data_IF_986503694623
#
_entry.id   IF_986503694623
#
_cell.length_a   1.000
_cell.length_b   1.000
_cell.length_c   1.000
_cell.angle_alpha   90.00
_cell.angle_beta   90.00
_cell.angle_gamma   90.00
#
_symmetry.space_group_name_H-M   'P 1'
#
loop_
_entity.id
_entity.type
_entity.pdbx_description
1 polymer ?
#
# COMPACT_ATOMS: atom_id res chain seq x y z
N UNK A 1 17.40 -28.45 -19.58
CA UNK A 1 16.88 -29.48 -18.63
C UNK A 1 17.22 -30.74 -19.03
N UNK A 2 18.31 -31.29 -17.63
CA UNK A 2 18.95 -33.03 -18.63
C UNK A 2 18.30 -33.94 -17.64
N UNK A 3 17.25 -34.44 -17.31
CA UNK A 3 17.27 -35.81 -16.90
C UNK A 3 17.01 -35.92 -15.29
N UNK A 4 16.46 -35.00 -14.86
CA UNK A 4 16.58 -34.76 -13.72
C UNK A 4 14.95 -35.00 -12.79
N UNK A 5 14.05 -35.06 -14.17
CA UNK A 5 12.45 -35.57 -13.28
C UNK A 5 11.80 -36.35 -14.73
N UNK A 6 11.19 -37.52 -14.24
CA UNK A 6 10.84 -38.23 -14.88
C UNK A 6 9.76 -37.65 -15.86
N UNK A 7 9.18 -38.01 -17.00
CA UNK A 7 8.31 -36.70 -17.17
C UNK A 7 7.31 -36.83 -17.46
N UNK A 8 6.82 -37.90 -16.58
CA UNK A 8 5.43 -38.46 -15.67
C UNK A 8 5.29 -37.08 -14.13
N UNK A 9 6.50 -36.97 -13.87
CA UNK A 9 6.71 -36.30 -12.11
C UNK A 9 7.10 -34.70 -12.68
N UNK A 10 7.44 -34.98 -14.28
CA UNK A 10 7.30 -33.35 -14.70
C UNK A 10 5.79 -32.61 -14.92
N UNK A 11 4.95 -33.34 -15.44
CA UNK A 11 3.82 -33.81 -15.83
C UNK A 11 3.01 -32.61 -14.63
N UNK A 12 2.88 -33.82 -13.41
CA UNK A 12 2.16 -33.20 -12.09
C UNK A 12 2.94 -32.42 -11.56
N UNK A 13 4.45 -32.23 -11.59
CA UNK A 13 5.36 -31.24 -10.18
C UNK A 13 4.17 -29.46 -11.40
N UNK A 14 4.96 -29.45 -12.84
CA UNK A 14 4.35 -28.10 -13.39
C UNK A 14 3.15 -27.02 -13.33
N UNK A 15 2.09 -27.89 -13.12
CA UNK A 15 0.66 -27.22 -13.02
C UNK A 15 1.08 -26.86 -11.26
N UNK A 16 1.49 -27.80 -10.23
CA UNK A 16 1.59 -27.07 -8.53
C UNK A 16 2.58 -26.12 -8.80
N UNK A 17 3.33 -26.14 -9.16
CA UNK A 17 4.60 -25.10 -9.16
C UNK A 17 3.54 -23.58 -10.27
N UNK A 18 3.16 -23.75 -11.02
CA UNK A 18 2.54 -22.54 -11.59
C UNK A 18 1.22 -22.42 -11.06
N UNK A 19 0.83 -22.84 -9.97
CA UNK A 19 0.00 -22.56 -8.99
C UNK A 19 0.36 -21.63 -7.79
N UNK A 20 1.14 -22.41 -7.34
CA UNK A 20 2.10 -22.03 -6.09
C UNK A 20 3.00 -20.20 -6.15
N UNK A 21 3.53 -20.48 -7.61
CA UNK A 21 3.89 -18.71 -8.05
C UNK A 21 2.74 -18.01 -8.43
N UNK A 22 1.08 -18.31 -8.91
CA UNK A 22 0.16 -17.42 -9.02
C UNK A 22 -0.10 -17.10 -7.53
N UNK A 23 -0.24 -17.77 -6.80
CA UNK A 23 -0.52 -17.69 -5.21
C UNK A 23 0.05 -17.03 -4.51
N UNK A 24 1.61 -17.04 -4.80
CA UNK A 24 2.33 -15.99 -4.42
C UNK A 24 2.37 -14.69 -5.01
N UNK A 25 2.41 -14.47 -6.02
CA UNK A 25 2.29 -13.33 -6.49
C UNK A 25 0.79 -12.32 -5.93
N UNK A 26 -0.17 -12.96 -5.64
CA UNK A 26 -1.45 -12.26 -5.35
C UNK A 26 -1.02 -12.14 -3.60
N UNK A 27 0.07 -12.90 -3.03
CA UNK A 27 -0.02 -12.53 -1.74
C UNK A 27 1.09 -11.62 -1.55
N UNK A 28 1.87 -11.19 -2.43
CA UNK A 28 2.62 -10.17 -2.72
C UNK A 28 2.44 -8.81 -3.21
N UNK A 29 1.14 -8.88 -3.89
CA UNK A 29 0.53 -7.82 -4.05
C UNK A 29 -0.28 -7.09 -2.63
N UNK A 30 -0.84 -7.98 -2.03
CA UNK A 30 -2.08 -8.12 -1.07
C UNK A 30 -0.90 -6.93 -0.10
N UNK A 31 0.66 -7.69 0.52
CA UNK A 31 1.38 -7.17 1.40
C UNK A 31 1.78 -5.47 0.80
N UNK A 32 2.16 -5.64 -0.51
CA UNK A 32 2.80 -4.39 -0.93
C UNK A 32 1.54 -3.28 -0.72
N UNK A 33 0.05 -3.56 -1.50
CA UNK A 33 -0.70 -2.59 -1.23
C UNK A 33 -1.43 -1.99 0.61
N UNK A 34 -0.93 -3.41 1.16
CA UNK A 34 -1.06 -2.87 2.83
C UNK A 34 0.36 -1.83 3.12
N UNK A 35 1.34 -1.83 2.61
CA UNK A 35 2.93 -1.14 3.15
C UNK A 35 2.08 0.28 2.45
N UNK A 36 1.74 0.43 1.36
CA UNK A 36 1.24 1.67 0.27
C UNK A 36 0.39 2.55 1.14
N UNK A 37 -0.21 1.98 1.37
CA UNK A 37 -1.60 2.07 2.70
C UNK A 37 -1.46 2.75 3.53
N UNK A 38 -0.10 2.26 4.77
CA UNK A 38 0.22 2.26 5.98
C UNK A 38 1.03 3.67 5.72
N UNK A 39 2.12 3.63 4.78
CA UNK A 39 2.61 4.40 4.47
C UNK A 39 2.32 5.58 3.50
N UNK A 40 0.65 5.87 3.46
CA UNK A 40 -0.27 6.89 2.83
C UNK A 40 -0.64 7.68 3.87
N UNK A 41 -1.11 6.83 5.02
CA UNK A 41 -1.31 6.74 6.51
C UNK A 41 -0.39 8.16 7.53
N UNK A 42 0.51 7.01 7.38
CA UNK A 42 1.48 7.68 7.98
C UNK A 42 2.29 8.79 7.84
N UNK A 43 1.96 9.33 6.41
CA UNK A 43 2.47 10.76 6.14
C UNK A 43 0.90 11.65 5.99
N UNK A 44 0.00 10.90 6.42
CA UNK A 44 -1.06 12.09 6.82
C UNK A 44 -0.94 12.76 8.07
N UNK A 45 -0.45 11.58 8.77
CA UNK A 45 -0.27 11.71 10.46
C UNK A 45 0.74 12.99 10.63
N UNK A 46 2.07 12.57 9.89
CA UNK A 46 3.16 13.02 9.99
C UNK A 46 3.07 14.99 9.73
N UNK A 47 2.14 14.95 8.40
CA UNK A 47 1.15 16.78 7.78
C UNK A 47 0.53 17.29 8.58
N UNK A 48 -0.57 16.50 9.70
CA UNK A 48 -1.43 17.23 10.42
C UNK A 48 -0.43 17.35 11.34
N UNK A 49 0.28 16.45 12.15
CA UNK A 49 1.01 17.67 13.39
C UNK A 49 2.04 18.59 13.06
N UNK A 50 2.99 18.64 11.76
CA UNK A 50 3.23 19.79 11.06
C UNK A 50 2.49 20.62 10.97
N UNK A 51 1.34 20.47 10.03
CA UNK A 51 -0.06 21.81 10.01
C UNK A 51 -0.32 22.25 11.60
N UNK A 52 -0.52 21.64 12.56
CA UNK A 52 -0.90 21.92 13.69
C UNK A 52 0.18 23.16 14.28
N UNK A 53 1.47 21.87 14.51
CA UNK A 53 2.92 22.91 14.83
C UNK A 53 2.89 24.41 14.04
N UNK A 54 2.94 24.64 12.50
CA UNK A 54 2.47 25.70 11.97
C UNK A 54 1.40 27.03 12.48
N UNK A 55 0.51 26.51 12.99
CA UNK A 55 -0.92 27.19 13.29
C UNK A 55 -0.64 27.80 14.41
N UNK A 56 -0.10 26.87 15.58
CA UNK A 56 0.72 27.60 16.66
C UNK A 56 1.27 28.66 16.34
N UNK A 57 2.71 27.89 15.60
CA UNK A 57 3.47 28.93 15.45
C UNK A 57 3.01 30.48 14.71
N UNK A 58 2.04 30.59 13.74
CA UNK A 58 1.16 31.31 13.49
C UNK A 58 0.07 32.43 14.45
N UNK A 59 -0.12 32.14 15.35
CA UNK A 59 -0.46 32.67 16.95
C UNK A 59 0.27 32.79 17.59
N UNK A 60 1.81 33.03 17.97
CA UNK A 60 2.61 33.73 18.53
C UNK A 60 3.00 34.81 18.16
N UNK A 61 2.87 35.90 19.67
CA UNK A 61 3.71 37.34 19.65
C UNK A 61 4.95 37.24 19.08
N UNK A 62 5.11 38.26 18.69
CA UNK A 62 6.32 38.98 18.25
C UNK A 62 6.94 38.51 16.67
N UNK A 63 5.70 38.31 15.80
CA UNK A 63 5.93 37.65 14.73
C UNK A 63 5.69 39.15 13.08
N UNK A 64 6.59 39.24 12.73
CA UNK A 64 6.46 40.31 11.49
C UNK A 64 5.63 39.76 10.38
N UNK A 65 4.89 40.69 9.97
CA UNK A 65 3.78 40.48 8.51
C UNK A 65 4.49 39.48 7.67
N UNK A 66 5.89 39.60 7.26
CA UNK A 66 6.49 38.47 6.53
C UNK A 66 6.53 37.86 6.99
N UNK A 67 7.71 36.89 8.25
CA UNK A 67 7.29 35.90 8.57
C UNK A 67 5.46 35.54 8.85
N UNK A 68 4.80 36.15 9.44
CA UNK A 68 3.32 35.32 8.96
C UNK A 68 3.03 34.96 7.76
N UNK A 69 3.58 35.73 6.68
CA UNK A 69 3.03 35.37 5.40
C UNK A 69 3.55 34.16 4.93
N UNK A 70 5.36 33.68 5.44
CA UNK A 70 5.61 32.86 4.85
C UNK A 70 5.07 31.42 6.00
N UNK A 71 4.61 31.55 7.51
CA UNK A 71 3.82 30.36 7.49
C UNK A 71 2.58 30.33 7.20
N UNK A 72 1.58 31.05 6.60
CA UNK A 72 0.56 30.86 5.78
C UNK A 72 1.18 29.89 4.55
N UNK A 73 1.97 30.34 3.63
CA UNK A 73 2.40 29.72 3.13
C UNK A 73 2.62 28.30 2.87
N UNK A 74 3.30 28.23 4.23
CA UNK A 74 3.33 26.38 4.42
C UNK A 74 2.29 25.99 4.88
N UNK A 75 1.60 26.66 5.64
CA UNK A 75 0.25 25.71 5.57
C UNK A 75 -0.56 25.63 4.63
N UNK A 76 -0.58 26.81 3.91
CA UNK A 76 -1.45 26.07 2.67
C UNK A 76 -0.42 25.04 1.71
N UNK A 77 0.77 24.74 1.44
CA UNK A 77 1.47 23.69 0.78
C UNK A 77 1.60 22.62 1.89
N UNK A 78 0.88 22.26 3.22
CA UNK A 78 0.99 21.21 4.20
C UNK A 78 -0.62 20.83 3.65
N UNK A 79 -1.61 21.82 3.49
CA UNK A 79 -2.68 21.25 3.36
C UNK A 79 -2.88 20.77 1.85
N UNK A 80 -2.09 20.77 0.52
CA UNK A 80 -1.86 20.85 0.23
C UNK A 80 -1.09 18.83 -0.43
N UNK A 81 -0.41 19.13 0.82
CA UNK A 81 0.78 17.88 1.00
C UNK A 81 -0.26 16.46 1.23
N UNK A 82 -1.09 16.75 2.43
CA UNK A 82 -2.33 16.31 3.40
C UNK A 82 -3.49 15.62 2.26
N UNK A 83 -3.67 16.48 0.98
CA UNK A 83 -4.59 16.41 0.14
C UNK A 83 -4.23 15.46 -1.16
N UNK A 84 -3.25 15.43 -1.18
CA UNK A 84 -2.24 14.30 -2.08
C UNK A 84 -2.11 12.97 -1.31
N UNK A 85 -1.68 13.21 0.28
CA UNK A 85 -1.44 11.77 0.80
C UNK A 85 -2.65 10.97 0.86
N UNK A 86 -4.01 11.72 1.55
CA UNK A 86 -5.19 11.42 1.36
C UNK A 86 -5.76 10.63 0.03
N UNK A 87 -5.32 11.31 -0.96
CA UNK A 87 -5.59 10.71 -2.33
C UNK A 87 -4.99 9.15 -2.39
N UNK A 88 -3.23 9.20 -2.20
CA UNK A 88 -3.30 8.07 -2.46
C UNK A 88 -3.36 7.22 -1.51
N UNK A 89 -3.65 7.66 0.30
CA UNK A 89 -4.43 6.62 0.81
C UNK A 89 -5.49 5.53 0.09
N UNK A 90 -6.55 6.73 -0.76
CA UNK A 90 -7.62 6.16 -0.94
C UNK A 90 -7.44 5.04 -2.14
N UNK A 91 -6.64 5.27 -3.14
CA UNK A 91 -6.14 4.66 -4.11
C UNK A 91 -5.21 3.48 -3.64
N UNK A 92 -4.36 3.50 -2.58
CA UNK A 92 -3.98 2.02 -1.89
C UNK A 92 -5.12 1.47 -1.01
N UNK A 93 -6.19 2.11 -0.96
CA UNK A 93 -7.16 0.87 -0.15
C UNK A 93 -7.84 -0.06 -1.44
N UNK A 94 -8.39 0.97 -2.58
CA UNK A 94 -8.92 0.69 -3.15
C UNK A 94 -7.91 -0.64 -4.34
N UNK A 95 -6.50 -0.21 -3.92
CA UNK A 95 -6.03 -1.74 -4.73
C UNK A 95 -5.46 -2.49 -3.53
N UNK A 96 -5.50 -2.73 -2.40
CA UNK A 96 -6.03 -3.40 -1.21
C UNK A 96 -6.99 -4.22 -1.39
N UNK A 97 -8.29 -3.98 -1.44
CA UNK A 97 -9.26 -4.55 -1.15
C UNK A 97 -9.41 -5.52 -3.08
N UNK A 98 -9.07 -4.94 -4.02
CA UNK A 98 -8.52 -5.97 -5.35
C UNK A 98 -7.69 -6.92 -4.62
N UNK A 99 -6.73 -6.85 -4.69
CA UNK A 99 -5.61 -7.45 -4.39
C UNK A 99 -6.07 -8.40 -2.97
N UNK A 100 -6.87 -8.38 -2.34
CA UNK A 100 -7.60 -9.39 -1.11
C UNK A 100 -8.39 -10.13 -1.71
N UNK A 101 -9.53 -9.60 -2.52
CA UNK A 101 -10.43 -9.83 -3.88
C UNK A 101 -9.71 -11.21 -4.75
N UNK A 102 -8.83 -10.73 -5.44
CA UNK A 102 -7.70 -11.49 -6.09
C UNK A 102 -7.45 -13.37 -5.37
N UNK A 103 -6.71 -12.65 -4.05
CA UNK A 103 -6.47 -13.63 -2.96
C UNK A 103 -7.11 -14.57 -2.71
N UNK A 104 -8.26 -14.20 -2.51
CA UNK A 104 -10.00 -14.85 -2.45
C UNK A 104 -10.34 -15.90 -3.04
N UNK A 105 -10.31 -15.69 -4.38
CA UNK A 105 -10.32 -16.30 -5.58
C UNK A 105 -9.43 -17.57 -5.74
N UNK A 106 -8.08 -16.94 -6.00
CA UNK A 106 -6.86 -18.03 -5.79
C UNK A 106 -7.21 -18.81 -5.16
N UNK A 107 -7.70 -18.38 -3.59
CA UNK A 107 -7.09 -19.69 -2.96
C UNK A 107 -8.52 -20.41 -2.68
N UNK A 108 -9.71 -19.98 -3.62
CA UNK A 108 -10.82 -20.77 -3.42
C UNK A 108 -10.90 -21.81 -4.52
N UNK A 109 -10.10 -21.15 -5.89
CA UNK A 109 -9.73 -22.36 -7.22
C UNK A 109 -8.53 -23.63 -6.62
N UNK A 110 -7.80 -23.24 -5.49
CA UNK A 110 -6.69 -23.82 -5.06
C UNK A 110 -6.99 -24.81 -4.37
N UNK A 111 -8.07 -24.31 -3.35
CA UNK A 111 -8.95 -25.04 -2.80
C UNK A 111 -9.79 -26.27 -3.29
N UNK A 112 -10.30 -25.86 -4.29
CA UNK A 112 -11.37 -27.21 -4.99
C UNK A 112 -10.09 -27.91 -5.87
N UNK A 113 -8.38 -27.41 -6.35
CA UNK A 113 -7.80 -28.31 -6.88
C UNK A 113 -6.99 -29.24 -6.25
N UNK A 114 -6.69 -28.57 -5.16
CA UNK A 114 -5.75 -29.17 -3.97
C UNK A 114 -6.94 -29.52 -2.56
N UNK A 115 -7.37 -30.08 -2.35
CA UNK A 115 -8.46 -30.79 -0.75
C UNK A 115 -7.75 -31.28 -0.04
N UNK A 116 -6.93 -30.23 0.55
CA UNK A 116 -5.85 -30.49 1.70
C UNK A 116 -5.49 -29.36 2.32
N UNK A 117 -5.69 -29.06 3.75
CA UNK A 117 -6.61 -29.67 4.35
C UNK A 117 -7.28 -29.33 5.09
#
# INVERSE_FOLDING_TARGET
YYGVCRPEEEAEFLPAYNDGRRLHEVEAAVASAESALSSAEARIEDREDKLDAKQRELRSDGLTDDEKQRIRDRIDEVRGEIRSARRNAREARDALDRAEWDLRQVRGELSGRYPVF
#
